data_IF_563876958163
#
_entry.id   IF_563876958163
#
_cell.length_a   1.000
_cell.length_b   1.000
_cell.length_c   1.000
_cell.angle_alpha   90.00
_cell.angle_beta   90.00
_cell.angle_gamma   90.00
#
_symmetry.space_group_name_H-M   'P 1'
#
loop_
_entity.id
_entity.type
_entity.pdbx_description
1 polymer ?
#
# COMPACT_ATOMS: atom_id res chain seq x y z
N UNK A 1 -7.88 12.75 6.36
CA UNK A 1 -8.15 11.57 4.96
C UNK A 1 -7.80 13.10 3.72
N UNK A 2 -8.60 13.88 4.01
CA UNK A 2 -7.98 15.29 2.68
C UNK A 2 -6.47 14.67 2.44
N UNK A 3 -5.54 15.04 3.08
CA UNK A 3 -3.98 15.04 3.12
C UNK A 3 -3.53 13.33 2.31
N UNK A 4 -4.22 12.67 2.28
CA UNK A 4 -3.56 11.14 1.86
C UNK A 4 -3.95 11.12 0.58
N UNK A 5 -5.27 11.74 0.13
CA UNK A 5 -5.88 11.99 -1.28
C UNK A 5 -5.06 13.07 -2.11
N UNK A 6 -4.42 14.00 -1.25
CA UNK A 6 -3.61 15.22 -2.42
C UNK A 6 -2.20 14.15 -2.51
N UNK A 7 -1.58 13.43 -2.01
CA UNK A 7 -0.40 13.21 -1.64
C UNK A 7 -0.52 11.63 -2.64
N UNK A 8 -1.50 10.80 -2.69
CA UNK A 8 -1.68 9.87 -3.33
C UNK A 8 -2.64 9.75 -4.49
N UNK A 9 -2.91 10.55 -4.91
CA UNK A 9 -4.59 10.64 -5.62
C UNK A 9 -4.63 9.83 -7.01
N UNK A 10 -3.73 8.85 -7.43
CA UNK A 10 -3.67 7.67 -8.34
C UNK A 10 -4.53 6.84 -7.76
N UNK A 11 -3.91 6.47 -6.39
CA UNK A 11 -4.64 5.97 -5.62
C UNK A 11 -5.81 5.85 -5.17
N UNK A 12 -6.69 7.10 -5.01
CA UNK A 12 -7.80 6.95 -4.61
C UNK A 12 -8.95 7.21 -5.61
N UNK A 13 -8.33 7.44 -6.78
CA UNK A 13 -9.11 7.51 -8.50
C UNK A 13 -9.39 5.93 -8.60
N UNK A 14 -8.19 4.85 -8.11
CA UNK A 14 -8.36 3.56 -8.14
C UNK A 14 -9.70 2.87 -7.18
N UNK A 15 -9.22 3.33 -6.35
CA UNK A 15 -10.40 2.99 -5.10
C UNK A 15 -11.53 3.12 -5.19
N UNK A 16 -11.87 4.48 -6.18
CA UNK A 16 -13.67 4.21 -7.19
C UNK A 16 -13.82 3.10 -8.30
N UNK A 17 -12.71 3.19 -9.03
CA UNK A 17 -12.66 1.94 -10.08
C UNK A 17 -13.11 0.65 -10.24
N UNK A 18 -12.03 0.18 -9.07
CA UNK A 18 -12.38 -1.31 -9.07
C UNK A 18 -13.28 -1.53 -7.79
N UNK A 19 -13.86 -0.89 -7.24
CA UNK A 19 -15.36 -1.08 -6.52
C UNK A 19 -16.63 -1.22 -7.63
N UNK A 20 -16.79 0.03 -8.04
CA UNK A 20 -17.34 -0.20 -9.45
C UNK A 20 -17.55 -0.72 -10.55
N UNK A 21 -16.49 -1.79 -10.62
CA UNK A 21 -16.24 -3.16 -11.92
C UNK A 21 -16.47 -4.30 -10.68
N UNK A 22 -16.69 -4.17 -9.40
CA UNK A 22 -16.88 -5.27 -9.07
C UNK A 22 -18.49 -5.23 -8.47
N UNK A 23 -18.88 -4.06 -7.86
CA UNK A 23 -20.29 -3.70 -7.23
C UNK A 23 -21.06 -3.22 -8.31
N UNK A 24 -20.65 -2.58 -9.10
CA UNK A 24 -21.60 -1.43 -10.02
C UNK A 24 -22.23 -2.28 -10.87
N UNK A 25 -21.22 -2.83 -11.48
CA UNK A 25 -21.82 -3.79 -13.33
C UNK A 25 -23.00 -4.75 -12.57
N UNK A 26 -22.52 -5.78 -11.61
CA UNK A 26 -23.88 -6.88 -11.47
C UNK A 26 -25.45 -6.45 -10.99
N UNK A 27 -24.79 -5.34 -10.41
CA UNK A 27 -26.02 -4.39 -9.97
C UNK A 27 -27.37 -4.11 -10.91
N UNK A 28 -26.84 -4.04 -12.20
CA UNK A 28 -28.03 -3.64 -13.40
C UNK A 28 -28.91 -4.72 -13.39
N UNK A 29 -28.62 -6.30 -13.37
CA UNK A 29 -29.37 -7.11 -13.51
C UNK A 29 -30.10 -7.36 -13.02
N UNK A 30 -30.68 -6.89 -11.70
CA UNK A 30 -31.66 -7.46 -10.83
C UNK A 30 -32.91 -6.42 -10.76
N UNK A 31 -34.36 -7.57 -10.61
CA UNK A 31 -35.59 -6.69 -10.87
C UNK A 31 -35.85 -6.18 -9.33
N UNK A 32 -35.29 -6.48 -8.61
CA UNK A 32 -36.11 -5.70 -7.29
C UNK A 32 -34.59 -4.78 -7.22
N UNK A 33 -34.71 -3.83 -7.66
CA UNK A 33 -34.13 -2.50 -7.89
C UNK A 33 -33.29 -1.74 -7.18
N UNK A 34 -34.08 -1.48 -5.65
CA UNK A 34 -33.39 -0.06 -5.56
C UNK A 34 -32.93 -0.94 -3.58
N UNK A 35 -33.45 -1.84 -3.00
CA UNK A 35 -32.57 -2.45 -1.30
C UNK A 35 -31.32 -2.68 -2.43
N UNK A 36 -31.11 -3.54 -3.12
CA UNK A 36 -29.94 -4.17 -4.10
C UNK A 36 -29.11 -3.30 -3.94
N UNK A 37 -29.23 -2.17 -5.31
CA UNK A 37 -28.28 -1.60 -5.33
C UNK A 37 -27.88 -0.17 -4.28
N UNK A 38 -28.68 -0.03 -3.24
CA UNK A 38 -28.61 0.61 -1.88
C UNK A 38 -27.49 -0.14 -1.16
N UNK A 39 -27.59 -1.57 -1.03
CA UNK A 39 -26.79 -2.62 -0.05
C UNK A 39 -25.33 -2.81 -1.42
N UNK A 40 -25.36 -2.52 -2.41
CA UNK A 40 -24.46 -2.71 -3.47
C UNK A 40 -23.33 -0.85 -3.52
N UNK A 41 -24.14 -0.18 -3.40
CA UNK A 41 -23.52 1.22 -3.33
C UNK A 41 -23.03 1.38 -1.52
N UNK A 42 -23.73 0.96 -0.46
CA UNK A 42 -22.84 0.61 1.01
C UNK A 42 -21.17 -0.43 0.94
N UNK A 43 -21.89 -1.20 0.37
CA UNK A 43 -20.93 -2.52 0.34
C UNK A 43 -19.96 -1.30 -1.04
N UNK A 44 -19.43 -0.70 -1.74
CA UNK A 44 -18.64 -0.25 -2.50
C UNK A 44 -17.99 0.79 -2.04
N UNK A 45 -18.86 1.70 -1.22
CA UNK A 45 -17.99 2.41 -0.23
C UNK A 45 -17.32 2.55 1.16
N UNK A 46 -17.46 1.52 1.30
CA UNK A 46 -17.16 0.73 2.55
C UNK A 46 -15.30 0.00 2.02
N UNK A 47 -15.74 -0.58 1.20
CA UNK A 47 -15.08 -1.51 0.21
C UNK A 47 -13.59 -0.07 -0.40
N UNK A 48 -13.64 0.64 -0.71
CA UNK A 48 -13.49 2.11 -1.37
C UNK A 48 -12.45 2.88 -0.32
N UNK A 49 -13.10 2.73 1.06
CA UNK A 49 -12.29 3.12 2.31
C UNK A 49 -11.23 2.35 2.81
N UNK A 50 -11.52 0.96 2.79
CA UNK A 50 -10.60 0.16 3.39
C UNK A 50 -9.59 -0.05 2.52
N UNK A 51 -9.70 -0.50 1.00
CA UNK A 51 -9.04 -0.70 0.19
C UNK A 51 -7.65 0.53 -0.46
N UNK A 52 -8.83 2.01 -0.39
CA UNK A 52 -7.53 3.20 -0.39
C UNK A 52 -6.87 3.56 1.29
N UNK A 53 -7.48 3.25 2.43
CA UNK A 53 -6.22 3.26 3.07
C UNK A 53 -5.47 2.04 3.72
N UNK A 54 -5.68 0.75 2.99
CA UNK A 54 -4.69 -0.07 2.73
C UNK A 54 -3.40 -0.01 2.00
N UNK A 55 -3.88 0.65 0.76
CA UNK A 55 -2.88 1.18 -0.14
C UNK A 55 -1.80 2.36 0.27
N UNK A 56 -2.61 3.06 0.49
CA UNK A 56 -2.05 4.19 1.20
C UNK A 56 -0.79 3.93 2.17
N UNK A 57 -1.22 3.36 2.92
CA UNK A 57 -0.30 2.86 4.19
C UNK A 57 0.84 1.85 3.89
N UNK A 58 0.41 1.20 3.06
CA UNK A 58 1.63 0.77 2.34
C UNK A 58 2.43 0.95 1.28
N UNK A 59 2.01 2.04 0.44
CA UNK A 59 2.67 3.11 -0.07
C UNK A 59 3.59 4.45 1.06
N UNK A 60 3.10 4.33 1.70
CA UNK A 60 3.96 5.68 2.72
C UNK A 60 4.85 4.56 3.92
N UNK A 61 4.43 3.00 3.72
CA UNK A 61 5.57 2.48 4.87
C UNK A 61 6.67 2.22 3.63
N UNK A 62 6.26 1.72 2.57
CA UNK A 62 7.64 1.44 2.08
C UNK A 62 8.46 3.06 1.66
N UNK A 63 7.59 4.11 1.32
CA UNK A 63 8.66 5.06 1.34
C UNK A 63 9.54 5.59 2.74
N UNK A 64 9.22 5.50 3.37
CA UNK A 64 9.59 5.51 5.06
C UNK A 64 10.85 4.49 4.97
N UNK A 65 10.76 3.31 4.67
CA UNK A 65 11.42 2.23 4.61
C UNK A 65 12.94 2.58 3.70
N UNK A 66 12.65 3.30 2.18
CA UNK A 66 13.74 3.87 1.51
C UNK A 66 14.33 5.08 1.83
N UNK A 67 13.62 6.07 2.68
CA UNK A 67 14.03 7.02 3.09
C UNK A 67 15.13 6.66 4.34
N UNK A 68 14.61 5.94 4.75
CA UNK A 68 15.77 4.93 5.97
C UNK A 68 16.88 4.29 5.78
N UNK A 69 16.66 3.36 4.74
CA UNK A 69 17.83 2.94 3.93
C UNK A 69 18.57 4.19 3.21
N UNK A 70 18.35 4.89 2.74
CA UNK A 70 19.24 5.92 1.86
C UNK A 70 19.79 7.11 3.17
N UNK A 71 19.46 6.95 4.12
CA UNK A 71 20.09 7.53 5.44
C UNK A 71 21.04 6.62 5.98
N UNK A 72 21.06 5.51 5.72
CA UNK A 72 21.92 4.28 6.40
C UNK A 72 23.29 4.15 5.54
N UNK A 73 23.24 4.62 4.12
CA UNK A 73 24.58 4.72 3.14
C UNK A 73 25.09 3.24 2.57
N UNK A 74 24.08 2.22 3.17
CA UNK A 74 24.44 0.94 3.06
C UNK A 74 24.92 0.51 1.99
N UNK A 75 25.28 -0.14 1.49
CA UNK A 75 25.52 -0.73 -0.02
C UNK A 75 24.16 -2.10 0.20
N UNK A 76 23.96 -2.52 -1.34
CA UNK A 76 22.60 -3.44 -1.21
C UNK A 76 23.33 -4.76 -0.21
N UNK A 77 24.54 -5.23 -0.59
CA UNK A 77 24.75 -6.21 0.34
C UNK A 77 25.39 -6.01 1.79
N UNK A 78 25.64 -5.14 1.75
CA UNK A 78 25.88 -4.76 3.72
C UNK A 78 24.55 -4.41 4.26
N UNK A 79 23.23 -3.99 3.58
CA UNK A 79 21.52 -3.98 3.79
C UNK A 79 21.40 -5.12 3.99
N UNK A 80 21.08 -6.15 2.70
CA UNK A 80 20.78 -7.62 3.11
C UNK A 80 21.30 -8.54 4.29
N UNK A 81 23.27 -8.28 4.45
CA UNK A 81 23.84 -8.72 5.33
C UNK A 81 23.35 -8.18 7.06
N UNK A 82 23.18 -6.97 7.49
CA UNK A 82 22.29 -6.09 8.23
C UNK A 82 20.74 -6.76 8.60
N UNK A 83 20.07 -6.89 7.81
CA UNK A 83 18.85 -7.35 8.10
C UNK A 83 18.55 -8.73 8.11
N UNK A 84 19.30 -9.48 7.84
CA UNK A 84 19.18 -10.47 7.53
C UNK A 84 17.74 -10.87 6.19
N UNK A 85 17.67 -9.96 5.23
CA UNK A 85 16.84 -10.65 4.31
C UNK A 85 17.66 -10.75 2.83
N UNK A 86 17.04 -11.16 2.29
CA UNK A 86 17.32 -11.45 0.74
C UNK A 86 16.94 -10.87 -0.18
N UNK A 87 17.26 -11.01 -2.04
CA UNK A 87 17.33 -10.22 -3.24
C UNK A 87 15.55 -10.47 -3.12
N UNK A 88 14.94 -11.48 -2.68
CA UNK A 88 13.70 -11.98 -3.31
C UNK A 88 12.72 -10.78 -1.96
N UNK A 89 13.18 -10.48 -0.73
CA UNK A 89 12.65 -10.00 0.03
C UNK A 89 12.50 -8.27 -0.12
N UNK A 90 13.92 -8.08 -0.29
CA UNK A 90 14.19 -6.95 -0.64
C UNK A 90 14.97 -6.92 -1.79
N UNK A 91 14.12 -6.51 -2.85
CA UNK A 91 14.73 -6.36 -4.32
C UNK A 91 14.63 -4.31 -4.89
N UNK A 92 15.93 -4.00 -5.57
CA UNK A 92 16.31 -2.77 -6.24
C UNK A 92 14.99 -2.50 -6.79
N UNK A 93 14.49 -1.41 -6.72
CA UNK A 93 13.79 -0.84 -7.91
C UNK A 93 14.62 -0.43 -9.18
N UNK A 94 13.65 -0.07 -10.21
CA UNK A 94 14.14 0.31 -10.95
C UNK A 94 14.66 1.61 -11.42
N UNK A 95 13.57 2.41 -11.02
CA UNK A 95 14.09 3.99 -10.92
C UNK A 95 15.30 4.05 -9.90
N UNK A 96 14.82 4.14 -8.36
CA UNK A 96 15.70 4.34 -7.31
C UNK A 96 15.14 3.53 -6.30
N UNK A 97 15.77 2.93 -4.84
CA UNK A 97 15.26 2.46 -3.41
C UNK A 97 15.33 1.06 -4.06
N UNK A 98 14.19 0.78 -3.21
CA UNK A 98 14.02 -1.12 -3.15
C UNK A 98 11.95 -1.36 -2.83
N UNK A 99 12.15 -2.26 -3.25
CA UNK A 99 10.50 -2.90 -3.23
C UNK A 99 10.70 -3.80 -2.09
N UNK A 100 9.92 -4.27 -1.14
CA UNK A 100 9.49 -5.04 -0.05
C UNK A 100 8.69 -6.10 -0.27
N UNK A 101 9.01 -7.46 -0.74
CA UNK A 101 7.85 -8.28 -0.49
C UNK A 101 7.73 -9.24 0.77
N UNK A 102 7.52 -8.16 1.67
CA UNK A 102 6.85 -8.91 3.00
C UNK A 102 5.55 -8.55 3.43
N UNK A 103 5.07 -8.51 4.27
CA UNK A 103 4.06 -7.93 5.47
C UNK A 103 4.02 -6.89 6.01
N UNK A 104 3.40 -6.57 6.09
CA UNK A 104 3.24 -4.89 7.25
C UNK A 104 4.26 -5.19 8.33
N UNK A 105 4.02 -6.04 9.24
CA UNK A 105 4.55 -6.63 10.15
C UNK A 105 5.84 -6.41 10.52
N UNK A 106 6.52 -7.11 9.22
CA UNK A 106 7.72 -7.37 9.20
C UNK A 106 8.31 -5.93 8.90
N UNK A 107 7.69 -5.32 7.39
CA UNK A 107 7.96 -3.97 7.08
C UNK A 107 7.99 -2.71 8.21
N UNK A 108 7.16 -3.07 9.61
CA UNK A 108 7.35 -2.48 10.96
C UNK A 108 8.64 -2.82 11.27
N UNK A 109 8.88 -3.69 11.57
CA UNK A 109 9.98 -4.23 12.48
C UNK A 109 10.95 -3.91 11.65
N UNK A 110 11.03 -4.48 10.19
CA UNK A 110 12.91 -3.68 10.00
C UNK A 110 12.53 -1.90 9.67
N UNK A 111 11.66 -1.28 9.41
CA UNK A 111 11.69 0.28 9.78
C UNK A 111 12.56 0.32 11.21
N UNK A 112 12.11 -0.05 11.73
CA UNK A 112 12.40 0.17 13.49
C UNK A 112 13.68 -0.04 13.55
N UNK A 113 14.25 -0.84 13.31
CA UNK A 113 16.19 -1.81 12.89
C UNK A 113 16.69 -0.81 12.32
N UNK A 114 15.99 -0.37 10.99
CA UNK A 114 16.98 0.51 10.30
C UNK A 114 16.96 2.05 11.13
N UNK A 115 16.02 2.40 11.79
CA UNK A 115 16.04 3.95 12.59
C UNK A 115 16.82 3.42 13.79
N UNK A 116 17.07 2.28 14.42
CA UNK A 116 17.60 2.10 15.50
C UNK A 116 20.15 2.12 14.86
N UNK A 117 19.80 1.45 13.83
CA UNK A 117 20.98 2.17 12.59
C UNK A 117 21.24 3.48 12.90
N UNK A 118 20.52 4.05 12.43
CA UNK A 118 20.83 6.00 12.14
C UNK A 118 21.08 6.73 13.19
N UNK A 119 20.90 6.06 14.49
CA UNK A 119 20.51 6.67 15.51
C UNK A 119 22.36 6.67 16.36
#
# INVERSE_FOLDING_TARGET
MIKKIERHPWLFVSAWIIPYLLFGLPSYQSQHAWLKIFIYILLSLVFTYFYFNWNVDEVELNEALNKEIKKTGLSKQQLWSYTGLNAYIITPAEKEGYTFFMDKADKKRLLKKLKAYNQ
#
